data_IF_081861651078
#
_entry.id   IF_081861651078
#
_cell.length_a   1.000
_cell.length_b   1.000
_cell.length_c   1.000
_cell.angle_alpha   90.00
_cell.angle_beta   90.00
_cell.angle_gamma   90.00
#
_symmetry.space_group_name_H-M   'P 1'
#
loop_
_entity.id
_entity.type
_entity.pdbx_description
1 polymer ?
#
# COMPACT_ATOMS: atom_id res chain seq x y z
N UNK A 1 15.64 -3.42 -69.09
CA UNK A 1 16.48 -3.95 -67.84
C UNK A 1 16.44 -3.00 -66.58
N UNK A 2 16.22 -3.75 -65.24
CA UNK A 2 15.43 -5.52 -65.17
C UNK A 2 15.13 -4.89 -63.69
N UNK A 3 14.03 -5.28 -63.29
CA UNK A 3 13.69 -4.99 -61.85
C UNK A 3 14.33 -6.29 -61.00
N UNK A 4 14.88 -6.10 -59.90
CA UNK A 4 15.31 -6.71 -58.21
C UNK A 4 15.36 -5.62 -57.30
N UNK A 5 14.80 -5.95 -55.92
CA UNK A 5 13.63 -6.74 -55.14
C UNK A 5 13.87 -6.52 -54.57
N UNK A 6 12.53 -6.20 -53.49
CA UNK A 6 12.48 -6.19 -52.09
C UNK A 6 13.20 -7.13 -50.84
N UNK A 7 14.06 -6.92 -49.90
CA UNK A 7 13.58 -7.89 -48.89
C UNK A 7 14.37 -7.40 -47.24
N UNK A 8 13.86 -7.23 -46.49
CA UNK A 8 13.07 -7.50 -44.69
C UNK A 8 14.03 -6.18 -43.79
N UNK A 9 12.86 -5.51 -43.15
CA UNK A 9 12.38 -5.61 -41.82
C UNK A 9 13.40 -6.67 -41.02
N UNK A 10 13.56 -6.22 -39.97
CA UNK A 10 13.88 -6.48 -38.68
C UNK A 10 14.79 -5.25 -37.95
N UNK A 11 14.87 -4.67 -37.15
CA UNK A 11 15.60 -3.83 -36.05
C UNK A 11 14.91 -3.68 -35.12
N UNK A 12 15.54 -5.40 -34.18
CA UNK A 12 15.04 -5.31 -32.87
C UNK A 12 15.15 -4.48 -32.04
N UNK A 13 14.18 -3.93 -31.13
CA UNK A 13 14.53 -3.42 -29.91
C UNK A 13 15.47 -3.97 -28.96
N UNK A 14 16.55 -3.25 -28.57
CA UNK A 14 17.75 -3.16 -27.86
C UNK A 14 16.70 -3.28 -26.40
N UNK A 15 16.08 -4.05 -25.53
CA UNK A 15 15.36 -3.87 -24.25
C UNK A 15 16.80 -4.21 -23.54
N UNK A 16 17.60 -3.04 -22.85
CA UNK A 16 18.36 -2.61 -21.75
C UNK A 16 18.16 -3.44 -20.89
N UNK A 17 18.04 -4.92 -20.06
CA UNK A 17 17.74 -5.45 -18.96
C UNK A 17 18.86 -4.50 -18.23
N UNK A 18 17.73 -3.87 -17.51
CA UNK A 18 19.32 -3.14 -16.23
C UNK A 18 19.27 -4.99 -15.53
N UNK A 19 20.31 -5.45 -15.16
CA UNK A 19 20.61 -6.43 -14.09
C UNK A 19 20.65 -5.76 -13.17
N UNK A 20 19.46 -5.88 -11.95
CA UNK A 20 19.69 -5.15 -10.69
C UNK A 20 20.81 -5.63 -10.08
N UNK A 21 21.93 -5.25 -9.73
CA UNK A 21 22.98 -5.38 -8.83
C UNK A 21 22.90 -5.68 -7.53
N UNK A 22 22.26 -7.29 -6.76
CA UNK A 22 22.38 -7.37 -6.04
C UNK A 22 23.53 -7.01 -5.16
N UNK A 23 23.44 -6.26 -4.31
CA UNK A 23 24.45 -5.48 -3.21
C UNK A 23 24.71 -6.49 -2.23
N UNK A 24 25.87 -7.32 -2.88
CA UNK A 24 25.79 -8.21 -1.44
C UNK A 24 26.18 -7.98 -0.22
N UNK A 25 24.63 -7.53 0.43
CA UNK A 25 25.13 -6.90 1.96
C UNK A 25 26.32 -8.72 2.90
N UNK A 26 27.06 -7.44 2.64
CA UNK A 26 27.92 -7.95 4.04
C UNK A 26 27.63 -7.35 5.28
N UNK A 27 27.04 -8.55 5.92
CA UNK A 27 26.04 -8.74 7.48
C UNK A 27 27.35 -7.81 8.21
N UNK A 28 27.29 -6.60 8.61
CA UNK A 28 27.59 -6.03 9.84
C UNK A 28 26.97 -6.23 10.85
N UNK A 29 26.64 -7.33 11.42
CA UNK A 29 26.05 -7.16 13.26
C UNK A 29 26.97 -6.91 14.14
N UNK A 30 26.98 -5.53 14.78
CA UNK A 30 28.09 -4.78 15.15
C UNK A 30 27.27 -3.80 15.89
N UNK A 31 26.34 -3.59 16.55
CA UNK A 31 26.20 -3.01 17.43
C UNK A 31 24.77 -3.26 18.48
N UNK A 32 24.87 -3.66 19.47
CA UNK A 32 24.16 -3.65 20.46
C UNK A 32 22.83 -4.40 20.76
N UNK A 33 22.94 -5.88 20.97
CA UNK A 33 22.33 -6.24 22.06
C UNK A 33 23.49 -6.60 23.60
N UNK A 34 22.92 -6.59 24.32
CA UNK A 34 23.36 -6.55 25.70
C UNK A 34 24.11 -8.29 25.40
N UNK A 35 25.04 -8.41 26.00
CA UNK A 35 25.31 -9.90 25.46
C UNK A 35 24.19 -10.66 26.58
N UNK A 36 23.62 -11.69 25.95
CA UNK A 36 22.95 -12.52 26.34
C UNK A 36 23.65 -13.72 27.65
N UNK A 37 23.23 -13.39 28.54
CA UNK A 37 23.92 -13.97 30.07
C UNK A 37 23.61 -15.32 30.07
N UNK A 38 25.10 -15.90 30.19
CA UNK A 38 25.12 -17.62 30.04
C UNK A 38 24.60 -18.25 31.26
N UNK A 39 23.79 -19.44 30.55
CA UNK A 39 23.30 -20.16 31.78
C UNK A 39 24.05 -20.46 32.87
N UNK A 40 25.51 -20.74 32.87
CA UNK A 40 26.13 -20.77 34.12
C UNK A 40 26.27 -19.38 35.23
N UNK A 41 25.44 -18.23 34.44
CA UNK A 41 25.87 -17.08 34.98
C UNK A 41 24.42 -16.72 35.89
N UNK A 42 23.36 -17.12 35.00
CA UNK A 42 21.97 -17.32 35.43
C UNK A 42 21.78 -17.99 36.87
N UNK A 43 22.39 -19.46 36.70
CA UNK A 43 22.59 -20.12 37.51
C UNK A 43 23.28 -19.92 38.73
N UNK A 44 24.35 -19.07 38.89
CA UNK A 44 25.14 -18.41 40.34
C UNK A 44 24.18 -17.57 40.84
N UNK A 45 23.73 -16.47 39.97
CA UNK A 45 22.96 -15.44 40.55
C UNK A 45 21.78 -15.96 41.19
N UNK A 46 20.94 -16.96 40.38
CA UNK A 46 19.98 -17.56 41.31
C UNK A 46 20.08 -18.25 42.40
N UNK A 47 21.66 -18.82 42.60
CA UNK A 47 21.63 -19.30 43.92
C UNK A 47 22.46 -18.24 44.89
N UNK A 48 22.76 -17.31 44.75
CA UNK A 48 22.97 -16.41 45.35
C UNK A 48 22.08 -15.17 46.15
N UNK A 49 20.63 -15.60 45.01
CA UNK A 49 19.18 -14.75 45.34
C UNK A 49 18.56 -15.74 46.19
N UNK A 50 18.64 -17.25 46.47
CA UNK A 50 17.95 -18.11 47.04
C UNK A 50 16.88 -18.42 45.83
N UNK A 51 17.21 -18.49 44.52
CA UNK A 51 16.19 -19.02 43.58
C UNK A 51 15.47 -17.70 42.75
N UNK A 52 15.02 -18.13 41.12
CA UNK A 52 14.23 -17.33 40.90
C UNK A 52 13.26 -16.37 41.42
N UNK A 53 12.99 -15.46 41.74
CA UNK A 53 11.90 -14.60 42.41
C UNK A 53 11.62 -13.63 41.58
N UNK A 54 10.07 -12.64 41.65
CA UNK A 54 9.65 -12.06 40.68
C UNK A 54 10.15 -10.26 41.06
N UNK A 55 10.94 -10.43 39.79
CA UNK A 55 11.46 -8.95 39.85
C UNK A 55 13.21 -9.07 40.78
N UNK A 56 13.84 -10.22 40.75
CA UNK A 56 15.12 -10.76 41.14
C UNK A 56 16.09 -10.69 40.10
N UNK A 57 17.14 -10.73 40.26
CA UNK A 57 18.40 -10.02 38.93
C UNK A 57 18.19 -11.60 37.91
N UNK A 58 18.10 -12.48 38.57
CA UNK A 58 18.04 -14.09 37.99
C UNK A 58 16.66 -14.14 37.29
N UNK A 59 15.73 -13.72 37.46
CA UNK A 59 14.51 -13.90 36.78
C UNK A 59 14.15 -12.45 35.50
N UNK A 60 15.34 -11.38 35.83
CA UNK A 60 15.72 -10.36 34.55
C UNK A 60 16.74 -10.98 33.45
N UNK A 61 17.31 -11.88 33.84
CA UNK A 61 18.61 -12.47 33.11
C UNK A 61 17.55 -13.19 32.27
N UNK A 62 16.99 -14.38 33.07
CA UNK A 62 15.99 -15.24 32.64
C UNK A 62 15.01 -14.83 31.63
N UNK A 63 14.27 -13.78 31.68
CA UNK A 63 13.42 -12.84 30.92
C UNK A 63 13.93 -12.61 29.64
N UNK A 64 15.27 -11.59 29.68
CA UNK A 64 16.10 -11.37 28.91
C UNK A 64 16.83 -12.26 28.14
N UNK A 65 17.17 -13.70 28.00
CA UNK A 65 17.33 -14.61 27.16
C UNK A 65 15.58 -15.06 26.79
N UNK A 66 14.57 -15.24 27.38
CA UNK A 66 13.18 -15.41 26.30
C UNK A 66 13.05 -14.40 25.33
N UNK A 67 12.91 -12.78 25.79
CA UNK A 67 12.82 -11.42 24.64
C UNK A 67 13.88 -12.17 23.54
N UNK A 68 14.80 -12.30 24.30
CA UNK A 68 16.34 -12.97 22.96
C UNK A 68 15.91 -13.73 21.87
N UNK A 69 15.35 -14.71 22.44
CA UNK A 69 14.85 -16.05 21.90
C UNK A 69 13.69 -15.86 21.17
N UNK A 70 12.77 -14.90 21.84
CA UNK A 70 11.35 -15.05 20.85
C UNK A 70 11.98 -14.00 19.58
N UNK A 71 12.71 -13.37 19.96
CA UNK A 71 12.74 -12.45 18.63
C UNK A 71 13.86 -12.94 17.29
N UNK A 72 14.74 -13.82 18.27
CA UNK A 72 15.19 -14.52 16.97
C UNK A 72 14.73 -15.46 16.29
N UNK A 73 13.76 -16.46 16.83
CA UNK A 73 12.59 -17.42 15.99
C UNK A 73 12.15 -15.88 15.26
N UNK A 74 11.67 -15.09 15.62
CA UNK A 74 10.54 -14.55 14.69
C UNK A 74 11.47 -13.95 13.37
N UNK A 75 12.62 -13.27 13.81
CA UNK A 75 13.67 -13.10 12.65
C UNK A 75 13.74 -14.29 12.04
N UNK A 76 14.27 -15.38 12.11
CA UNK A 76 14.77 -16.61 11.42
C UNK A 76 13.31 -16.79 10.29
N UNK A 77 12.04 -16.76 10.89
CA UNK A 77 10.70 -17.51 10.01
C UNK A 77 10.04 -16.28 9.26
N UNK A 78 10.61 -15.09 9.51
CA UNK A 78 10.11 -13.70 8.57
C UNK A 78 11.20 -13.37 7.87
N UNK A 79 12.49 -13.73 7.72
CA UNK A 79 13.42 -14.02 7.07
C UNK A 79 13.96 -14.94 6.35
N UNK A 80 13.58 -15.75 6.63
CA UNK A 80 13.49 -17.02 5.61
C UNK A 80 12.49 -16.79 4.27
N UNK A 81 11.18 -16.45 4.96
CA UNK A 81 9.97 -15.92 4.19
C UNK A 81 11.09 -14.24 2.97
N UNK A 82 11.22 -13.65 3.75
CA UNK A 82 11.74 -12.36 3.16
C UNK A 82 12.87 -12.81 1.79
N UNK A 83 13.64 -14.03 2.32
CA UNK A 83 14.76 -14.29 1.55
C UNK A 83 14.37 -15.10 0.50
N UNK A 84 12.97 -15.95 0.61
CA UNK A 84 13.05 -17.23 -0.37
C UNK A 84 11.83 -16.95 -1.19
N UNK A 85 10.69 -15.98 -0.89
CA UNK A 85 9.38 -15.34 -1.45
C UNK A 85 9.28 -13.79 -1.03
N UNK A 86 10.51 -13.04 -0.78
CA UNK A 86 9.45 -11.83 -0.28
C UNK A 86 8.71 -11.20 -1.25
N UNK A 87 7.79 -11.83 -1.84
CA UNK A 87 6.62 -11.32 -2.52
C UNK A 87 5.50 -11.52 -1.36
N UNK A 88 5.80 -12.53 -0.75
CA UNK A 88 4.56 -13.42 0.35
C UNK A 88 4.62 -12.41 1.66
N UNK A 89 5.59 -11.45 2.18
CA UNK A 89 5.91 -10.92 3.22
C UNK A 89 4.79 -10.18 3.20
N UNK A 90 3.74 -10.13 4.97
CA UNK A 90 3.03 -8.92 5.12
C UNK A 90 2.77 -8.17 6.22
N UNK A 91 2.06 -7.14 5.97
CA UNK A 91 2.07 -6.28 7.51
C UNK A 91 1.95 -7.28 8.41
N UNK A 92 1.19 -8.55 8.78
CA UNK A 92 1.17 -9.08 10.20
C UNK A 92 2.67 -9.63 10.14
N UNK A 93 3.51 -10.22 9.30
CA UNK A 93 4.89 -10.67 9.57
C UNK A 93 6.00 -9.53 9.83
N UNK A 94 5.28 -8.23 9.63
CA UNK A 94 6.29 -6.75 9.69
C UNK A 94 6.12 -6.68 11.15
N UNK A 95 4.31 -6.92 12.02
CA UNK A 95 4.11 -6.26 12.87
C UNK A 95 4.78 -7.42 14.08
N UNK A 96 4.49 -8.53 13.36
CA UNK A 96 5.18 -10.02 14.60
C UNK A 96 6.61 -9.41 14.51
N UNK A 97 7.33 -9.34 13.89
CA UNK A 97 8.97 -8.91 14.35
C UNK A 97 9.07 -8.05 15.04
N UNK A 98 8.33 -6.38 14.76
CA UNK A 98 8.69 -5.40 15.10
C UNK A 98 8.12 -5.53 16.88
N UNK A 99 7.22 -6.27 16.84
CA UNK A 99 6.50 -6.60 18.30
C UNK A 99 7.67 -7.12 19.04
N UNK A 100 8.46 -8.04 19.06
CA UNK A 100 9.14 -9.17 19.46
C UNK A 100 11.22 -7.92 19.93
N UNK A 101 10.77 -7.43 18.33
CA UNK A 101 12.27 -6.28 18.50
C UNK A 101 12.18 -5.48 20.19
N UNK A 102 10.75 -4.39 19.62
CA UNK A 102 10.38 -3.50 20.53
C UNK A 102 10.44 -4.38 22.07
N UNK A 103 10.25 -5.31 22.47
CA UNK A 103 10.15 -6.18 23.55
C UNK A 103 11.30 -6.78 23.95
N UNK A 104 12.35 -6.67 22.98
CA UNK A 104 13.53 -6.88 23.36
C UNK A 104 14.70 -5.60 23.68
N UNK A 105 14.42 -4.29 22.85
CA UNK A 105 15.24 -3.34 22.66
C UNK A 105 14.58 -2.50 23.53
N UNK A 106 13.43 -2.28 24.33
CA UNK A 106 12.51 -1.59 24.50
C UNK A 106 12.26 -0.23 23.35
N UNK A 107 12.13 -0.14 22.53
CA UNK A 107 12.30 0.55 21.43
C UNK A 107 10.65 0.61 20.79
N UNK A 108 10.15 1.43 20.27
CA UNK A 108 8.99 1.21 19.85
C UNK A 108 8.87 1.58 18.20
N UNK A 109 9.80 1.75 18.05
CA UNK A 109 10.67 1.79 16.15
C UNK A 109 11.05 1.36 16.06
N UNK A 110 11.57 0.08 15.11
CA UNK A 110 12.68 -0.85 15.04
C UNK A 110 13.36 0.07 14.16
N UNK A 111 15.08 0.15 14.30
CA UNK A 111 16.26 1.00 13.79
C UNK A 111 16.08 0.80 11.96
N UNK A 112 16.64 1.85 11.52
CA UNK A 112 16.30 1.73 9.97
C UNK A 112 17.08 0.27 9.13
N UNK A 113 18.28 -0.03 9.76
CA UNK A 113 19.28 -1.15 9.60
C UNK A 113 18.61 -2.62 10.25
N UNK A 114 17.99 -2.44 10.94
CA UNK A 114 17.17 -3.70 11.58
C UNK A 114 16.41 -4.93 10.60
N UNK A 115 15.75 -5.88 10.98
CA UNK A 115 15.34 -6.83 9.86
C UNK A 115 13.74 -6.47 9.95
N UNK A 116 13.36 -6.12 10.93
CA UNK A 116 11.72 -5.36 11.25
C UNK A 116 11.90 -4.24 10.31
N UNK A 117 12.66 -3.13 10.26
CA UNK A 117 12.36 -2.08 9.24
C UNK A 117 12.32 -2.81 7.79
N UNK A 118 13.34 -4.00 7.32
CA UNK A 118 13.48 -4.23 6.50
C UNK A 118 11.94 -5.12 5.91
N UNK A 119 11.81 -5.92 7.07
CA UNK A 119 9.77 -6.26 6.82
C UNK A 119 9.10 -5.28 6.74
N UNK A 120 9.19 -4.58 7.09
CA UNK A 120 8.02 -3.59 7.22
C UNK A 120 7.86 -3.06 5.70
N UNK A 121 9.13 -2.53 5.08
CA UNK A 121 9.34 -1.82 3.84
C UNK A 121 8.96 -2.63 2.81
N UNK A 122 9.41 -3.97 2.77
CA UNK A 122 8.90 -5.16 2.03
C UNK A 122 7.03 -5.03 2.02
N UNK A 123 6.81 -5.61 2.98
CA UNK A 123 5.25 -5.42 3.14
C UNK A 123 4.27 -4.45 2.82
N UNK A 124 5.28 -2.71 3.35
CA UNK A 124 4.19 -1.60 2.67
C UNK A 124 4.45 -1.83 0.92
N UNK A 125 5.17 -2.63 0.39
CA UNK A 125 5.67 -2.58 -1.15
C UNK A 125 4.57 -3.50 -1.43
N UNK A 126 4.70 -5.10 -1.03
CA UNK A 126 3.62 -5.78 -1.27
C UNK A 126 2.43 -5.31 -1.46
N UNK A 127 1.92 -4.60 -0.55
CA UNK A 127 0.81 -3.89 0.32
C UNK A 127 0.17 -2.99 -0.58
N UNK A 128 1.57 -2.38 -1.02
CA UNK A 128 1.39 -1.10 -2.18
C UNK A 128 1.46 -1.69 -3.61
N UNK A 129 2.15 -2.68 -4.05
CA UNK A 129 1.50 -3.04 -5.43
C UNK A 129 -0.35 -3.75 -5.38
N UNK A 130 -0.73 -4.51 -4.15
CA UNK A 130 -1.63 -5.26 -4.04
C UNK A 130 -2.92 -3.88 -4.06
N UNK A 131 -2.16 -2.78 -3.38
CA UNK A 131 -3.36 -1.70 -3.38
C UNK A 131 -2.82 -1.01 -4.79
N UNK A 132 -3.60 -1.06 -6.07
CA UNK A 132 -3.62 -0.78 -7.49
C UNK A 132 -3.06 0.63 -7.37
N UNK A 133 -1.96 1.17 -7.80
CA UNK A 133 -1.29 1.99 -7.56
C UNK A 133 -2.39 3.23 -7.85
N UNK A 134 -2.75 4.03 -6.95
CA UNK A 134 -3.67 4.75 -7.66
C UNK A 134 -3.46 5.81 -8.62
N UNK A 135 -3.05 5.95 -9.94
CA UNK A 135 -2.27 6.35 -11.19
C UNK A 135 -2.40 8.16 -11.13
N UNK A 136 -3.30 8.54 -9.60
CA UNK A 136 -3.26 9.70 -8.87
C UNK A 136 -2.23 9.99 -7.94
N UNK A 137 -1.29 9.15 -7.37
CA UNK A 137 0.06 8.96 -6.85
C UNK A 137 1.17 9.90 -7.28
N UNK A 138 1.07 9.70 -8.40
CA UNK A 138 2.11 10.10 -8.92
C UNK A 138 2.10 11.71 -9.81
N UNK A 139 0.46 12.17 -9.56
CA UNK A 139 -0.10 13.87 -10.31
C UNK A 139 0.59 14.60 -9.23
N UNK A 140 0.76 15.83 -9.55
CA UNK A 140 1.18 16.58 -8.68
C UNK A 140 -0.41 17.09 -7.98
N UNK A 141 -1.00 18.19 -6.89
CA UNK A 141 -1.81 18.62 -6.25
C UNK A 141 -2.87 18.62 -7.37
N UNK A 142 -2.26 19.79 -8.57
CA UNK A 142 -3.38 20.29 -9.27
C UNK A 142 -4.09 19.01 -10.13
N UNK A 143 -3.20 17.88 -10.88
CA UNK A 143 -3.47 16.53 -11.56
C UNK A 143 -4.49 15.87 -10.57
N UNK A 144 -4.01 15.89 -9.62
CA UNK A 144 -5.06 14.86 -8.43
C UNK A 144 -6.34 15.65 -8.22
N UNK A 145 -6.67 16.78 -8.03
CA UNK A 145 -7.81 17.70 -8.46
C UNK A 145 -8.77 17.58 -9.72
N UNK A 146 -7.92 17.90 -10.88
CA UNK A 146 -8.33 17.68 -12.40
C UNK A 146 -9.16 16.09 -12.02
N UNK A 147 -8.84 15.00 -12.33
CA UNK A 147 -8.43 13.84 -11.88
C UNK A 147 -9.92 13.36 -10.89
N UNK A 148 -10.39 13.96 -9.63
CA UNK A 148 -11.38 13.77 -8.94
C UNK A 148 -12.20 14.77 -9.81
N UNK A 149 -12.24 15.94 -10.30
CA UNK A 149 -13.36 16.29 -11.07
C UNK A 149 -14.01 15.86 -11.87
N UNK A 150 -12.96 14.54 -12.79
CA UNK A 150 -13.33 14.01 -13.58
C UNK A 150 -14.53 12.86 -13.44
N UNK A 151 -13.87 12.03 -12.27
CA UNK A 151 -14.24 10.98 -11.77
C UNK A 151 -15.78 11.52 -11.11
N UNK A 152 -15.63 12.34 -10.23
CA UNK A 152 -17.61 12.59 -10.03
C UNK A 152 -18.29 13.13 -10.78
N UNK A 153 -17.59 13.30 -11.86
CA UNK A 153 -19.01 13.77 -13.00
C UNK A 153 -19.22 12.41 -13.68
N UNK A 154 -17.88 11.56 -13.80
CA UNK A 154 -18.72 9.76 -14.66
C UNK A 154 -19.15 9.33 -13.63
N UNK A 155 -18.84 9.59 -12.22
CA UNK A 155 -19.98 8.77 -11.20
C UNK A 155 -21.73 8.75 -11.46
N UNK A 156 -21.13 10.69 -11.53
CA UNK A 156 -22.52 10.97 -11.25
C UNK A 156 -23.37 11.20 -12.87
N UNK A 157 -22.92 10.68 -13.64
CA UNK A 157 -23.38 10.29 -15.07
C UNK A 157 -23.84 8.45 -14.89
N UNK A 158 -22.90 8.02 -14.43
CA UNK A 158 -23.42 6.72 -14.70
C UNK A 158 -24.49 6.21 -13.38
N UNK A 159 -24.75 7.54 -12.61
CA UNK A 159 -26.24 7.14 -11.94
C UNK A 159 -27.76 7.56 -12.67
N UNK A 160 -27.33 8.46 -13.47
CA UNK A 160 -28.52 9.60 -14.45
C UNK A 160 -28.73 9.06 -15.33
N UNK A 161 -27.51 8.72 -16.29
CA UNK A 161 -27.56 8.51 -17.83
C UNK A 161 -28.24 6.94 -18.04
N UNK A 162 -28.01 5.82 -17.11
CA UNK A 162 -29.16 4.43 -17.26
C UNK A 162 -30.72 4.86 -16.82
N UNK A 163 -30.94 6.17 -16.05
CA UNK A 163 -32.31 6.25 -15.46
C UNK A 163 -32.92 7.24 -16.94
N UNK A 164 -32.13 8.20 -17.30
CA UNK A 164 -32.61 8.68 -18.74
C UNK A 164 -32.72 7.79 -19.94
N UNK A 165 -32.57 6.83 -19.63
CA UNK A 165 -32.88 5.63 -21.04
C UNK A 165 -33.58 4.77 -20.55
N UNK A 166 -33.94 3.80 -19.47
CA UNK A 166 -35.32 3.20 -18.92
C UNK A 166 -36.38 3.80 -19.01
N UNK A 167 -36.08 5.26 -17.87
CA UNK A 167 -37.38 5.51 -17.68
C UNK A 167 -37.49 7.17 -16.90
N UNK A 168 -36.98 7.99 -18.43
CA UNK A 168 -36.95 9.26 -18.15
C UNK A 168 -37.90 10.23 -17.63
N UNK A 169 -39.04 9.35 -17.24
CA UNK A 169 -39.74 10.01 -16.32
C UNK A 169 -39.61 10.43 -14.87
N UNK A 170 -38.62 9.92 -14.92
CA UNK A 170 -38.07 9.92 -12.80
C UNK A 170 -37.06 10.95 -13.11
N UNK A 171 -36.33 10.81 -13.71
CA UNK A 171 -34.91 12.15 -14.17
C UNK A 171 -35.45 13.13 -13.10
N UNK A 172 -35.00 13.33 -11.88
CA UNK A 172 -35.34 14.68 -11.09
C UNK A 172 -34.57 15.62 -11.31
N UNK A 173 -34.53 17.27 -11.00
CA UNK A 173 -34.18 18.05 -11.33
C UNK A 173 -32.50 18.65 -10.34
N UNK A 174 -32.54 17.87 -9.54
CA UNK A 174 -31.67 17.88 -8.34
C UNK A 174 -30.40 16.80 -9.02
N UNK A 175 -31.03 15.61 -9.60
CA UNK A 175 -30.18 14.97 -10.46
C UNK A 175 -29.61 15.77 -11.52
N UNK A 176 -30.19 16.61 -12.32
CA UNK A 176 -29.92 16.93 -13.49
C UNK A 176 -28.73 18.21 -13.09
N UNK A 177 -29.29 19.18 -12.28
CA UNK A 177 -28.38 20.45 -11.19
C UNK A 177 -27.26 19.58 -11.03
N UNK A 178 -27.38 17.97 -10.17
CA UNK A 178 -26.02 17.47 -9.76
C UNK A 178 -24.63 17.14 -11.09
N UNK A 179 -25.39 16.63 -11.75
CA UNK A 179 -24.62 16.39 -13.58
C UNK A 179 -24.47 17.45 -13.88
N UNK A 180 -25.30 18.67 -13.67
CA UNK A 180 -24.46 20.17 -14.70
C UNK A 180 -23.62 20.46 -14.02
N UNK A 181 -23.33 20.82 -12.52
CA UNK A 181 -22.50 20.85 -11.67
C UNK A 181 -21.01 20.43 -11.30
N UNK A 182 -21.08 18.82 -11.81
CA UNK A 182 -20.11 17.80 -12.32
C UNK A 182 -19.43 18.31 -13.48
N UNK A 183 -19.90 18.25 -14.70
CA UNK A 183 -19.76 18.42 -15.82
C UNK A 183 -18.97 19.94 -16.00
N UNK A 184 -19.55 20.89 -15.64
CA UNK A 184 -19.27 22.44 -15.16
C UNK A 184 -17.30 22.39 -14.08
N UNK A 185 -17.90 21.37 -13.32
CA UNK A 185 -16.48 21.58 -12.44
C UNK A 185 -15.25 20.42 -13.28
N UNK A 186 -15.42 19.75 -14.25
CA UNK A 186 -14.54 18.80 -14.81
C UNK A 186 -13.99 19.73 -16.10
N UNK A 187 -14.77 20.21 -16.77
CA UNK A 187 -14.89 20.70 -18.19
C UNK A 187 -14.48 21.91 -18.54
N UNK A 188 -15.39 22.98 -17.41
CA UNK A 188 -15.76 24.21 -17.45
C UNK A 188 -16.56 24.49 -18.15
N UNK A 189 -17.12 23.60 -18.78
CA UNK A 189 -18.58 24.10 -19.48
C UNK A 189 -19.16 22.81 -19.82
N UNK A 190 -20.50 22.79 -20.20
CA UNK A 190 -21.75 22.07 -20.22
C UNK A 190 -22.02 22.11 -21.78
N UNK A 191 -21.39 20.47 -22.15
CA UNK A 191 -21.65 20.30 -23.76
C UNK A 191 -23.50 20.47 -24.00
N UNK A 192 -23.43 21.21 -25.13
CA UNK A 192 -24.57 21.06 -25.91
C UNK A 192 -25.13 19.92 -26.25
N UNK A 193 -26.18 19.09 -26.08
CA UNK A 193 -26.45 17.43 -26.41
C UNK A 193 -26.06 16.67 -25.54
N UNK A 194 -25.09 17.05 -24.47
CA UNK A 194 -24.39 16.24 -23.42
C UNK A 194 -25.17 15.61 -22.52
N UNK A 195 -25.10 14.41 -21.85
CA UNK A 195 -25.34 13.75 -20.90
C UNK A 195 -26.02 15.04 -19.73
N UNK A 196 -25.82 16.16 -19.16
CA UNK A 196 -26.50 17.07 -18.14
C UNK A 196 -27.55 17.92 -19.00
N UNK A 197 -27.31 18.22 -20.05
CA UNK A 197 -28.24 18.85 -21.13
C UNK A 197 -29.37 18.11 -21.58
N UNK A 198 -29.02 17.27 -21.47
CA UNK A 198 -30.16 16.18 -22.05
C UNK A 198 -31.28 15.96 -20.49
N UNK A 199 -30.53 15.84 -19.24
CA UNK A 199 -31.22 15.47 -18.34
C UNK A 199 -31.30 16.62 -17.68
N UNK A 200 -31.04 17.55 -17.75
CA UNK A 200 -31.84 19.05 -17.47
C UNK A 200 -33.14 19.08 -18.18
N UNK A 201 -33.44 19.24 -19.77
CA UNK A 201 -33.99 18.88 -20.67
C UNK A 201 -35.61 18.00 -20.14
N UNK A 202 -34.90 16.80 -19.74
CA UNK A 202 -36.33 15.89 -19.25
C UNK A 202 -36.35 16.14 -17.86
N UNK A 203 -35.84 16.59 -17.24
CA UNK A 203 -36.29 17.15 -15.78
C UNK A 203 -37.33 18.07 -16.13
N UNK A 204 -36.88 18.95 -16.99
CA UNK A 204 -38.03 20.42 -17.18
C UNK A 204 -39.27 19.79 -17.42
N UNK A 205 -39.25 18.76 -18.61
CA UNK A 205 -40.49 17.97 -18.95
C UNK A 205 -40.97 17.60 -18.17
N UNK A 206 -40.75 16.53 -17.17
CA UNK A 206 -41.15 15.93 -16.10
C UNK A 206 -41.68 16.92 -14.75
N UNK A 207 -41.26 18.06 -14.51
CA UNK A 207 -41.81 18.91 -13.66
C UNK A 207 -42.86 19.30 -14.50
N UNK A 208 -43.11 19.83 -15.59
CA UNK A 208 -44.08 20.54 -16.33
C UNK A 208 -45.12 19.54 -16.54
N UNK A 209 -45.13 18.25 -16.10
CA UNK A 209 -45.92 17.23 -16.67
C UNK A 209 -46.62 16.84 -15.13
N UNK A 210 -45.43 17.34 -13.89
CA UNK A 210 -46.41 16.63 -12.73
C UNK A 210 -46.76 17.59 -11.78
N UNK A 211 -46.56 19.11 -12.72
CA UNK A 211 -48.01 20.21 -12.39
C UNK A 211 -48.96 20.27 -13.50
N UNK A 212 -49.66 18.82 -13.92
CA UNK A 212 -51.18 19.21 -14.32
C UNK A 212 -51.82 17.93 -13.52
#
# INVERSE_FOLDING_TARGET
>A
MSFQLARHLFRATRRTTQATQIRKLSYNTRKMAQPTPASQAISETAKQEGGPSPGSTSAQMQSQVGKTRNFEQAAEEVGAKMRNDPASVTSEDARYLKSREARLTGQNQPPSDSISADAERLASANEGATKQSNPKADLDPAGQSAADRLQNFENAAEDVAPKMATDPEHVTKEEADLLHSREQRAFGQTSKGGVASQAQSLAAENEQKGNV
#
